data_IF_195948188385
#
_entry.id   IF_195948188385
#
_cell.length_a   1.000
_cell.length_b   1.000
_cell.length_c   1.000
_cell.angle_alpha   90.00
_cell.angle_beta   90.00
_cell.angle_gamma   90.00
#
_symmetry.space_group_name_H-M   'P 1'
#
loop_
_entity.id
_entity.type
_entity.pdbx_description
1 polymer ?
#
# COMPACT_ATOMS: atom_id res chain seq x y z
N UNK A 1 -19.54 17.73 1.32
CA UNK A 1 -18.21 17.48 1.37
C UNK A 1 -18.66 15.95 1.48
N UNK A 2 -17.76 14.77 0.57
CA UNK A 2 -18.16 13.67 0.38
C UNK A 2 -16.48 12.60 0.61
N UNK A 3 -17.11 11.38 1.76
CA UNK A 3 -16.18 10.51 2.15
C UNK A 3 -16.62 9.30 1.42
N UNK A 4 -15.41 8.93 0.75
CA UNK A 4 -15.26 7.47 -0.20
C UNK A 4 -14.53 6.12 1.13
N UNK A 5 -15.15 5.52 1.69
CA UNK A 5 -14.44 4.62 2.12
C UNK A 5 -14.38 3.45 1.80
N UNK A 6 -13.00 3.33 1.30
CA UNK A 6 -12.54 1.95 0.54
C UNK A 6 -12.20 0.78 1.72
N UNK A 7 -13.06 0.49 2.41
CA UNK A 7 -13.08 -0.78 3.69
C UNK A 7 -13.90 -1.71 2.79
N UNK A 8 -13.53 -3.24 3.10
CA UNK A 8 -14.43 -4.34 3.06
C UNK A 8 -14.92 -4.86 4.92
N UNK A 9 -14.08 -3.91 5.75
CA UNK A 9 -15.13 -4.15 6.91
C UNK A 9 -16.24 -2.92 7.31
N UNK A 10 -17.47 -3.83 7.60
CA UNK A 10 -18.38 -3.17 7.13
C UNK A 10 -18.64 -2.74 9.14
N UNK A 11 -17.98 -2.70 10.04
CA UNK A 11 -17.72 -1.75 10.82
C UNK A 11 -16.69 -1.04 11.04
N UNK A 12 -16.10 -1.05 10.73
CA UNK A 12 -15.17 0.54 10.22
C UNK A 12 -15.97 1.51 9.40
N UNK A 13 -16.24 0.88 8.66
CA UNK A 13 -17.30 1.68 7.55
C UNK A 13 -18.73 2.55 7.94
N UNK A 14 -19.43 1.41 8.98
CA UNK A 14 -20.40 2.17 10.03
C UNK A 14 -19.64 2.70 10.89
N UNK A 15 -18.37 2.76 11.72
CA UNK A 15 -18.12 3.47 12.83
C UNK A 15 -17.41 5.07 12.00
N UNK A 16 -17.45 5.14 11.38
CA UNK A 16 -16.15 6.00 10.25
C UNK A 16 -17.41 7.35 9.80
N UNK A 17 -18.46 5.76 9.42
CA UNK A 17 -19.53 6.99 8.88
C UNK A 17 -20.37 7.76 9.75
N UNK A 18 -20.35 6.86 10.87
CA UNK A 18 -21.97 7.76 11.85
C UNK A 18 -20.64 8.84 12.42
N UNK A 19 -19.25 8.66 12.82
CA UNK A 19 -18.89 9.74 13.57
C UNK A 19 -18.45 10.92 11.71
N UNK A 20 -19.04 10.75 10.68
CA UNK A 20 -18.68 11.50 9.96
C UNK A 20 -20.06 12.71 9.96
N UNK A 21 -21.33 11.73 9.79
CA UNK A 21 -22.60 11.73 9.39
C UNK A 21 -23.09 12.83 11.00
N UNK A 22 -22.72 12.66 12.14
CA UNK A 22 -22.52 13.48 13.73
C UNK A 22 -21.93 14.96 13.52
N UNK A 23 -20.41 14.38 12.91
CA UNK A 23 -19.49 15.98 13.11
C UNK A 23 -19.57 16.99 11.79
N UNK A 24 -20.25 16.56 10.59
CA UNK A 24 -20.20 17.12 9.26
C UNK A 24 -21.18 17.36 8.64
N UNK A 25 -22.88 17.04 9.71
CA UNK A 25 -24.31 17.10 9.03
C UNK A 25 -24.21 18.72 8.39
N UNK A 26 -23.45 19.80 8.29
CA UNK A 26 -23.47 21.05 7.51
C UNK A 26 -21.99 21.65 6.75
N UNK A 27 -21.59 20.45 6.57
CA UNK A 27 -20.20 20.98 5.70
C UNK A 27 -20.13 21.71 4.31
N UNK A 28 -19.83 22.68 4.23
CA UNK A 28 -20.71 23.28 2.42
C UNK A 28 -19.40 23.32 1.89
N UNK A 29 -17.65 21.99 2.39
CA UNK A 29 -16.81 21.73 1.13
C UNK A 29 -17.10 20.59 0.37
N UNK A 30 -16.69 21.09 -0.81
CA UNK A 30 -16.93 20.36 -1.87
C UNK A 30 -15.85 18.91 -2.15
N UNK A 31 -14.60 19.11 -0.90
CA UNK A 31 -13.69 18.22 -0.61
C UNK A 31 -14.45 16.60 -0.55
N UNK A 32 -13.33 16.12 -1.39
CA UNK A 32 -13.48 14.32 -0.89
C UNK A 32 -12.49 13.57 -0.53
N UNK A 33 -12.60 12.82 1.13
CA UNK A 33 -11.96 12.33 1.26
C UNK A 33 -11.95 10.80 1.28
N UNK A 34 -10.71 10.30 0.61
CA UNK A 34 -10.70 8.52 0.51
C UNK A 34 -10.18 8.21 1.98
N UNK A 35 -10.88 7.28 2.56
CA UNK A 35 -10.82 6.49 3.27
C UNK A 35 -10.08 5.26 3.26
N UNK A 36 -9.11 4.71 3.63
CA UNK A 36 -8.83 3.23 3.05
C UNK A 36 -8.39 2.54 4.45
N UNK A 37 -9.20 1.82 4.63
CA UNK A 37 -9.20 1.05 5.26
C UNK A 37 -8.20 -0.66 5.08
N UNK A 38 -6.71 -0.48 6.09
CA UNK A 38 -5.80 -1.12 5.69
C UNK A 38 -5.74 -2.49 7.50
N UNK A 39 -6.35 -2.66 8.39
CA UNK A 39 -6.87 -3.12 9.39
C UNK A 39 -6.37 -4.34 9.22
N UNK A 40 -6.91 -5.71 8.52
CA UNK A 40 -6.11 -6.92 8.03
C UNK A 40 -5.29 -7.05 7.98
N UNK A 41 -4.92 -5.69 6.97
CA UNK A 41 -3.49 -6.08 7.09
C UNK A 41 -2.77 -5.16 6.56
N UNK A 42 -2.12 -4.95 7.43
CA UNK A 42 -1.45 -3.08 7.97
C UNK A 42 -0.03 -3.08 7.61
N UNK A 43 -0.19 -2.48 6.18
CA UNK A 43 0.99 -2.51 5.61
C UNK A 43 1.15 -1.33 4.77
N UNK A 44 2.02 -0.33 4.51
CA UNK A 44 2.37 1.12 3.88
C UNK A 44 2.10 0.44 1.90
N UNK A 45 2.18 -0.51 1.59
CA UNK A 45 2.35 -1.16 0.73
C UNK A 45 0.90 -1.45 -0.10
N UNK A 46 0.03 -2.13 0.87
CA UNK A 46 -1.16 -1.96 0.70
C UNK A 46 -2.07 -1.29 0.13
N UNK A 47 -1.78 0.37 0.91
CA UNK A 47 -2.19 1.58 0.63
C UNK A 47 -1.99 2.00 -0.87
N UNK A 48 -0.31 1.54 -1.38
CA UNK A 48 -0.12 1.73 -2.67
C UNK A 48 -1.06 1.57 -3.48
N UNK A 49 -1.40 0.33 -3.34
CA UNK A 49 -1.81 -1.03 -4.28
C UNK A 49 -3.38 -0.66 -4.41
N UNK A 50 -4.16 0.04 -3.43
CA UNK A 50 -5.15 0.26 -3.03
C UNK A 50 -5.53 1.55 -4.03
N UNK A 51 -4.78 2.46 -3.42
CA UNK A 51 -4.85 3.64 -4.16
C UNK A 51 -4.61 3.63 -6.01
N UNK A 52 -3.57 3.45 -6.31
CA UNK A 52 -3.17 2.80 -8.01
C UNK A 52 -4.17 2.44 -8.39
N UNK A 53 -4.90 1.35 -8.03
CA UNK A 53 -5.91 0.28 -8.44
C UNK A 53 -7.64 1.11 -8.33
N UNK A 54 -7.41 2.20 -7.51
CA UNK A 54 -8.54 3.40 -7.47
C UNK A 54 -8.50 4.54 -8.37
N UNK A 55 -7.43 4.74 -9.16
CA UNK A 55 -7.07 5.88 -9.92
C UNK A 55 -6.96 5.06 -11.24
N UNK A 56 -6.65 2.97 -11.60
CA UNK A 56 -7.13 2.63 -12.07
C UNK A 56 -8.53 2.64 -12.92
N UNK A 57 -9.34 3.04 -12.39
CA UNK A 57 -10.71 2.40 -12.22
C UNK A 57 -11.72 3.61 -12.60
N UNK A 58 -11.03 4.72 -11.70
CA UNK A 58 -11.51 6.18 -11.73
C UNK A 58 -10.44 6.89 -12.30
N UNK A 59 -10.92 7.74 -13.33
CA UNK A 59 -9.98 8.95 -14.14
C UNK A 59 -9.90 9.91 -12.96
N UNK A 60 -9.98 9.95 -11.58
CA UNK A 60 -10.10 10.87 -11.01
C UNK A 60 -8.95 10.88 -9.83
N UNK A 61 -7.86 11.56 -9.59
CA UNK A 61 -6.71 11.12 -8.99
C UNK A 61 -7.47 11.61 -7.23
N UNK A 62 -7.97 10.93 -5.99
CA UNK A 62 -7.69 10.88 -4.74
C UNK A 62 -7.64 12.01 -4.06
N UNK A 63 -8.06 13.26 -3.98
CA UNK A 63 -7.48 14.61 -3.50
C UNK A 63 -7.07 14.47 -1.96
N UNK A 64 -7.34 13.68 -0.74
CA UNK A 64 -7.48 13.93 0.42
C UNK A 64 -7.20 12.34 0.78
N UNK A 65 -6.19 11.85 0.98
CA UNK A 65 -5.86 10.49 1.55
C UNK A 65 -5.81 10.10 3.28
N UNK A 66 -6.89 9.17 3.79
CA UNK A 66 -6.49 8.46 4.99
C UNK A 66 -6.72 7.30 5.25
N UNK A 67 -5.76 6.93 5.76
CA UNK A 67 -5.31 5.18 6.18
C UNK A 67 -6.10 5.13 7.67
N UNK A 68 -6.97 3.88 8.10
CA UNK A 68 -7.12 3.06 8.65
C UNK A 68 -6.21 1.78 9.01
N UNK A 69 -5.68 2.10 9.86
CA UNK A 69 -4.23 1.04 10.06
C UNK A 69 -3.64 0.46 11.68
N UNK A 70 -3.13 -0.40 12.03
CA UNK A 70 -2.37 -0.18 13.31
C UNK A 70 -1.06 0.50 13.73
N UNK A 71 -1.37 1.08 14.80
CA UNK A 71 0.11 2.01 15.20
C UNK A 71 1.51 1.66 14.52
N UNK A 72 2.19 0.50 14.46
CA UNK A 72 3.17 0.54 13.54
C UNK A 72 3.27 0.99 11.88
N UNK A 73 2.01 0.81 11.32
CA UNK A 73 1.84 1.16 9.77
C UNK A 73 1.27 2.91 9.96
N UNK A 74 0.50 3.43 11.21
CA UNK A 74 0.60 4.50 11.19
C UNK A 74 1.81 5.61 11.26
N UNK A 75 2.52 4.58 12.41
CA UNK A 75 3.81 5.71 12.79
C UNK A 75 4.91 6.07 11.54
N UNK A 76 4.85 4.67 10.43
CA UNK A 76 5.77 4.71 9.41
C UNK A 76 5.13 5.49 8.30
N UNK A 77 3.62 5.73 8.09
CA UNK A 77 2.99 6.18 7.13
C UNK A 77 2.87 7.96 7.47
N UNK A 78 2.73 8.35 8.52
CA UNK A 78 3.30 9.55 9.43
C UNK A 78 4.68 10.28 9.01
N UNK A 79 5.43 9.84 8.54
CA UNK A 79 6.57 10.34 8.22
C UNK A 79 6.73 11.20 6.46
N UNK A 80 5.47 10.32 5.90
CA UNK A 80 4.98 10.86 4.65
C UNK A 80 4.14 11.30 4.77
N UNK A 81 3.80 12.57 5.54
CA UNK A 81 2.21 13.13 5.75
C UNK A 81 1.62 12.74 5.32
N UNK A 82 1.04 11.33 5.43
CA UNK A 82 -0.57 10.43 5.47
C UNK A 82 -1.19 10.47 6.97
N UNK A 83 -2.24 11.09 6.62
CA UNK A 83 -3.38 11.12 7.63
C UNK A 83 -3.21 9.52 7.94
N UNK A 84 -3.31 9.18 9.31
CA UNK A 84 -3.74 7.60 9.71
C UNK A 84 -4.05 8.32 11.07
N UNK A 85 -5.84 6.89 10.83
CA UNK A 85 -6.26 6.74 12.13
C UNK A 85 -6.10 5.22 12.61
N UNK A 86 -5.84 5.34 13.97
CA UNK A 86 -5.43 4.10 14.57
C UNK A 86 -6.80 3.42 15.24
N UNK A 87 -7.28 2.24 15.52
CA UNK A 87 -8.16 1.54 16.14
C UNK A 87 -8.34 1.74 17.91
N UNK A 88 -7.07 2.31 18.61
CA UNK A 88 -6.19 2.30 19.87
C UNK A 88 -6.24 3.64 19.96
N UNK A 89 -7.09 4.95 18.98
CA UNK A 89 -6.48 6.64 19.10
C UNK A 89 -7.76 6.36 19.95
N UNK A 90 -8.47 7.30 20.83
CA UNK A 90 -9.51 8.02 21.35
C UNK A 90 -10.54 8.32 20.17
N UNK A 91 -11.61 8.33 20.34
CA UNK A 91 -12.80 9.33 19.26
C UNK A 91 -12.44 10.64 18.97
N UNK A 92 -11.92 11.37 20.03
CA UNK A 92 -11.43 12.57 20.02
C UNK A 92 -10.08 12.65 19.29
N UNK A 93 -9.46 12.15 19.01
CA UNK A 93 -8.62 12.41 18.48
C UNK A 93 -8.72 12.00 16.73
N UNK A 94 -10.00 11.06 16.52
CA UNK A 94 -10.38 10.63 15.37
C UNK A 94 -10.91 12.13 14.53
N UNK A 95 -11.58 12.60 15.38
CA UNK A 95 -12.61 13.55 14.78
C UNK A 95 -11.47 14.98 14.56
N UNK A 96 -10.26 15.11 15.50
CA UNK A 96 -9.54 15.71 15.32
C UNK A 96 -8.80 15.61 13.85
N UNK A 97 -8.38 14.18 13.79
CA UNK A 97 -7.38 13.95 12.48
C UNK A 97 -8.29 14.36 11.43
N UNK A 98 -9.95 13.84 11.06
CA UNK A 98 -10.77 14.18 10.34
C UNK A 98 -11.13 16.10 10.04
N UNK A 99 -10.99 16.56 11.24
CA UNK A 99 -10.72 17.89 11.26
C UNK A 99 -9.93 18.52 10.48
N UNK A 100 -8.17 17.99 10.52
CA UNK A 100 -7.03 18.09 9.95
C UNK A 100 -7.39 18.06 8.75
N UNK A 101 -8.12 16.23 8.18
CA UNK A 101 -8.24 16.38 6.62
C UNK A 101 -9.21 17.41 5.85
N UNK A 102 -10.19 17.71 7.07
CA UNK A 102 -10.81 19.29 6.09
C UNK A 102 -10.38 20.06 6.18
N UNK A 103 -9.53 20.82 6.76
CA UNK A 103 -8.96 22.06 7.06
C UNK A 103 -7.51 22.22 5.88
N UNK A 104 -7.00 21.14 5.60
CA UNK A 104 -5.98 21.22 4.95
C UNK A 104 -5.85 20.96 3.29
N UNK A 105 -5.22 21.59 2.79
CA UNK A 105 -5.51 21.67 0.84
C UNK A 105 -3.94 21.06 0.31
N UNK A 106 -3.19 20.99 0.63
CA UNK A 106 -2.11 20.20 0.37
C UNK A 106 -1.51 18.87 0.41
N UNK A 107 -2.65 18.08 1.39
CA UNK A 107 -2.32 16.86 1.48
C UNK A 107 -2.78 15.60 0.27
N UNK A 108 -1.95 16.03 -0.43
CA UNK A 108 -2.51 15.24 -1.75
C UNK A 108 -2.00 13.89 -1.91
N UNK A 109 -2.34 13.18 -2.83
CA UNK A 109 -2.05 12.66 -3.76
C UNK A 109 -0.23 12.71 -3.63
N UNK A 110 0.55 13.82 -3.79
CA UNK A 110 1.56 14.19 -3.74
C UNK A 110 2.58 13.81 -2.72
N UNK A 111 2.65 12.90 -1.64
CA UNK A 111 3.09 12.03 -1.08
C UNK A 111 3.05 11.03 -1.22
N UNK A 112 2.13 10.06 -2.01
CA UNK A 112 2.38 9.27 -2.71
C UNK A 112 3.42 8.51 -3.78
N UNK A 113 4.07 9.41 -4.49
CA UNK A 113 5.13 9.30 -4.95
C UNK A 113 6.31 9.28 -4.01
N UNK A 114 6.44 9.77 -2.93
CA UNK A 114 7.20 9.60 -2.53
C UNK A 114 7.72 8.74 -1.29
N UNK A 115 6.43 8.05 -1.19
CA UNK A 115 5.95 6.69 -0.24
C UNK A 115 6.62 5.61 -1.00
N UNK A 116 6.14 5.64 -2.84
CA UNK A 116 6.45 4.88 -4.08
C UNK A 116 7.78 4.72 -4.36
N UNK A 117 8.62 5.72 -4.74
CA UNK A 117 9.82 6.24 -4.50
C UNK A 117 10.85 5.40 -3.12
N UNK A 118 10.26 5.45 -2.06
CA UNK A 118 10.92 5.13 -0.77
C UNK A 118 10.74 3.42 -1.02
N UNK A 119 9.88 2.61 -1.64
CA UNK A 119 9.74 0.93 -2.02
C UNK A 119 10.90 0.95 -3.54
N UNK A 120 10.67 1.67 -4.19
CA UNK A 120 11.12 1.51 -6.07
C UNK A 120 12.50 1.75 -5.40
N UNK A 121 13.24 2.49 -4.75
CA UNK A 121 14.85 2.49 -4.18
C UNK A 121 15.70 1.15 -3.53
N UNK A 122 14.60 0.15 -3.03
CA UNK A 122 15.06 -1.17 -2.79
C UNK A 122 15.61 -1.62 -3.93
N UNK A 123 17.08 -2.01 -3.95
CA UNK A 123 17.60 -2.78 -4.94
C UNK A 123 17.38 -3.83 -4.78
N UNK A 124 15.87 -4.51 -5.41
CA UNK A 124 15.38 -5.50 -6.34
C UNK A 124 16.05 -6.06 -7.77
N UNK A 125 16.95 -7.74 -7.68
CA UNK A 125 17.04 -7.63 -8.92
C UNK A 125 15.80 -8.66 -9.66
N UNK A 126 16.37 -9.03 -10.69
CA UNK A 126 15.52 -9.98 -11.88
C UNK A 126 15.27 -11.55 -10.68
N UNK A 127 16.40 -11.60 -10.12
CA UNK A 127 16.57 -13.21 -9.17
C UNK A 127 15.74 -12.62 -7.95
N UNK A 128 15.67 -11.95 -7.34
CA UNK A 128 14.42 -11.47 -6.13
C UNK A 128 13.36 -11.40 -6.75
N UNK A 129 12.71 -10.67 -8.04
CA UNK A 129 11.62 -11.01 -8.16
C UNK A 129 11.13 -12.60 -8.36
N UNK A 130 12.02 -13.67 -9.00
CA UNK A 130 11.83 -14.74 -9.99
C UNK A 130 11.45 -15.58 -7.95
N UNK A 131 12.43 -15.13 -7.27
CA UNK A 131 11.73 -15.44 -5.70
C UNK A 131 10.86 -15.43 -5.29
N UNK A 132 10.40 -14.50 -5.28
CA UNK A 132 8.93 -13.67 -5.15
C UNK A 132 8.18 -14.06 -5.85
N UNK A 133 8.22 -14.16 -7.27
CA UNK A 133 6.83 -14.26 -7.91
C UNK A 133 6.79 -16.37 -8.00
N UNK A 134 7.53 -17.53 -7.84
CA UNK A 134 7.87 -18.81 -7.48
C UNK A 134 6.84 -18.83 -6.37
N UNK A 135 7.52 -18.44 -5.04
CA UNK A 135 6.76 -18.71 -3.50
C UNK A 135 5.77 -18.15 -3.76
N UNK A 136 5.35 -16.84 -4.35
CA UNK A 136 3.47 -16.53 -4.43
C UNK A 136 3.01 -17.73 -5.27
N UNK A 137 3.67 -18.43 -6.24
CA UNK A 137 3.03 -19.56 -6.94
C UNK A 137 2.92 -20.90 -5.90
N UNK A 138 3.19 -21.18 -4.83
CA UNK A 138 3.49 -21.76 -3.60
C UNK A 138 4.56 -23.08 -3.93
N UNK A 139 5.80 -22.73 -4.43
CA UNK A 139 7.18 -23.16 -4.90
C UNK A 139 7.71 -23.51 -3.56
N UNK A 140 8.00 -24.67 -3.08
CA UNK A 140 9.04 -24.46 -2.04
C UNK A 140 10.36 -24.11 -2.25
N UNK A 141 11.19 -23.95 -1.50
CA UNK A 141 12.64 -23.32 -1.20
C UNK A 141 13.63 -24.65 -2.48
N UNK A 142 13.31 -25.77 -2.15
CA UNK A 142 14.16 -26.78 -3.01
C UNK A 142 13.64 -26.63 -4.63
N UNK A 143 12.42 -26.59 -4.55
CA UNK A 143 12.31 -26.01 -6.20
C UNK A 143 12.36 -24.97 -7.19
N UNK A 144 12.44 -23.34 -6.24
CA UNK A 144 12.77 -22.72 -6.64
C UNK A 144 14.57 -22.90 -6.46
N UNK A 145 15.10 -23.32 -5.94
CA UNK A 145 16.67 -23.94 -5.79
C UNK A 145 17.24 -24.58 -7.14
N UNK A 146 16.04 -25.82 -7.68
CA UNK A 146 16.12 -26.42 -8.85
C UNK A 146 16.32 -25.36 -9.91
N UNK A 147 14.78 -24.53 -10.13
CA UNK A 147 14.76 -23.74 -11.06
C UNK A 147 15.57 -22.59 -11.59
N UNK A 148 15.99 -22.08 -10.20
CA UNK A 148 17.05 -20.97 -10.75
C UNK A 148 18.85 -21.18 -10.36
N UNK A 149 19.09 -22.39 -10.82
CA UNK A 149 20.29 -22.75 -10.26
C UNK A 149 21.08 -21.96 -9.09
N UNK A 150 20.20 -21.38 -7.83
CA UNK A 150 20.76 -20.79 -7.29
C UNK A 150 20.87 -22.03 -6.12
N UNK A 151 21.58 -22.32 -4.88
CA UNK A 151 21.47 -22.72 -4.06
C UNK A 151 20.89 -22.78 -3.18
N UNK A 152 20.31 -23.16 -2.44
CA UNK A 152 18.65 -22.94 -1.44
C UNK A 152 18.93 -21.51 0.12
N UNK A 153 20.47 -22.14 0.09
CA UNK A 153 20.81 -20.84 1.43
C UNK A 153 20.79 -19.49 0.64
N UNK A 154 21.31 -19.54 -0.27
CA UNK A 154 21.26 -18.22 -1.35
C UNK A 154 19.75 -17.79 -1.84
N UNK A 155 18.56 -18.71 -2.27
CA UNK A 155 17.38 -18.52 -1.96
C UNK A 155 16.85 -17.71 -0.85
N UNK A 156 16.99 -18.67 0.50
CA UNK A 156 16.77 -18.22 1.25
C UNK A 156 17.05 -16.94 2.38
N UNK A 157 18.55 -16.48 2.05
CA UNK A 157 19.45 -15.45 2.24
C UNK A 157 18.92 -13.84 1.82
N UNK A 158 18.31 -13.84 0.01
CA UNK A 158 17.55 -13.42 -1.00
C UNK A 158 16.23 -13.15 -0.18
N UNK A 159 15.60 -13.95 -0.12
CA UNK A 159 14.29 -13.97 0.69
C UNK A 159 14.57 -13.00 1.95
N UNK A 160 15.09 -13.07 3.02
CA UNK A 160 15.45 -12.58 4.44
C UNK A 160 15.89 -10.70 3.71
N UNK A 161 16.68 -10.85 2.90
CA UNK A 161 17.08 -9.17 2.54
C UNK A 161 15.87 -8.90 1.99
N UNK A 162 15.22 -9.30 1.06
CA UNK A 162 13.69 -8.87 0.96
C UNK A 162 12.39 -8.40 1.93
N UNK A 163 12.59 -9.34 2.87
CA UNK A 163 11.45 -9.17 4.14
C UNK A 163 12.14 -8.11 4.65
N UNK A 164 13.40 -7.75 5.32
CA UNK A 164 13.85 -6.77 5.68
C UNK A 164 13.99 -5.23 4.75
N UNK A 165 14.11 -5.34 3.58
CA UNK A 165 13.90 -4.30 2.97
C UNK A 165 12.39 -3.72 2.85
N UNK A 166 11.93 -4.67 2.70
CA UNK A 166 10.04 -4.60 2.72
C UNK A 166 9.38 -4.16 3.90
N UNK A 167 10.28 -4.65 5.13
CA UNK A 167 8.74 -5.00 6.60
C UNK A 167 8.13 -5.76 6.32
N UNK A 168 8.40 -7.23 5.65
CA UNK A 168 7.46 -8.00 5.51
C UNK A 168 7.42 -9.34 6.70
N UNK A 169 6.12 -9.02 7.08
CA UNK A 169 5.59 -10.12 8.13
C UNK A 169 5.70 -11.43 7.20
N UNK A 170 5.36 -12.72 7.51
CA UNK A 170 5.23 -13.98 6.88
C UNK A 170 4.07 -13.91 5.91
N UNK A 171 3.05 -13.45 6.10
CA UNK A 171 1.76 -13.51 5.79
C UNK A 171 2.04 -12.74 4.12
N UNK A 172 2.60 -12.03 4.51
CA UNK A 172 2.63 -10.39 3.67
C UNK A 172 3.97 -10.40 2.56
N UNK A 173 4.17 -11.75 1.53
CA UNK A 173 5.01 -11.45 0.63
C UNK A 173 4.68 -10.79 -0.55
N UNK A 174 2.99 -11.48 -0.75
CA UNK A 174 2.66 -11.10 -2.11
C UNK A 174 2.68 -9.77 -2.14
N UNK A 175 2.29 -8.77 -1.50
CA UNK A 175 2.47 -7.47 -1.50
C UNK A 175 3.79 -7.00 -1.90
N UNK A 176 4.61 -7.29 -1.95
CA UNK A 176 6.04 -6.90 -2.20
C UNK A 176 6.38 -7.67 -3.85
N UNK A 177 5.23 -8.71 -3.90
CA UNK A 177 5.33 -8.99 -5.34
C UNK A 177 4.57 -7.83 -5.97
N UNK A 178 3.43 -7.69 -5.69
CA UNK A 178 2.39 -7.19 -6.27
C UNK A 178 3.29 -6.04 -6.61
N UNK A 179 3.77 -5.26 -5.94
CA UNK A 179 4.18 -3.86 -5.86
C UNK A 179 5.36 -4.32 -6.81
N UNK A 180 6.15 -5.07 -7.04
CA UNK A 180 7.12 -5.03 -7.72
C UNK A 180 6.66 -5.48 -9.02
N UNK A 181 5.70 -6.04 -9.59
CA UNK A 181 5.41 -6.65 -10.78
C UNK A 181 4.56 -5.44 -11.27
N UNK A 182 3.66 -4.54 -10.74
CA UNK A 182 3.08 -3.32 -11.28
C UNK A 182 4.05 -2.22 -11.46
N UNK A 183 5.33 -2.48 -10.83
CA UNK A 183 6.44 -1.48 -11.24
C UNK A 183 7.15 -2.22 -12.64
N UNK A 184 7.26 -3.24 -12.56
CA UNK A 184 7.78 -3.89 -13.57
C UNK A 184 7.20 -3.87 -14.79
N UNK A 185 5.47 -3.89 -14.68
CA UNK A 185 4.84 -4.16 -15.96
C UNK A 185 5.05 -2.45 -16.73
N UNK A 186 5.91 -1.32 -16.34
CA UNK A 186 6.01 -0.78 -16.85
C UNK A 186 7.24 -0.96 -17.64
N UNK A 187 8.03 -1.81 -17.32
CA UNK A 187 8.89 -2.58 -18.42
C UNK A 187 8.54 -3.58 -18.90
N UNK A 188 7.57 -4.48 -19.52
CA UNK A 188 7.10 -5.45 -19.87
C UNK A 188 6.92 -4.68 -21.05
N UNK A 189 6.46 -3.43 -21.18
CA UNK A 189 6.32 -2.75 -22.42
C UNK A 189 7.65 -2.64 -23.72
N UNK A 190 8.83 -2.57 -22.98
CA UNK A 190 10.22 -2.86 -23.53
C UNK A 190 10.71 -4.11 -24.29
N UNK A 191 10.52 -4.85 -23.16
CA UNK A 191 10.88 -6.69 -23.65
C UNK A 191 9.81 -6.97 -24.83
N UNK A 192 8.97 -6.59 -25.14
CA UNK A 192 7.86 -7.13 -26.19
C UNK A 192 8.51 -6.59 -27.28
N UNK A 193 9.09 -5.24 -27.13
CA UNK A 193 9.70 -4.85 -28.22
C UNK A 193 10.86 -5.05 -28.96
N UNK A 194 11.63 -5.58 -27.83
CA UNK A 194 12.82 -6.39 -28.05
C UNK A 194 13.11 -7.92 -28.30
N UNK A 195 12.37 -8.07 -29.51
CA UNK A 195 12.31 -9.60 -29.44
C UNK A 195 13.60 -9.65 -30.48
N UNK A 196 14.65 -9.93 -29.72
CA UNK A 196 15.53 -10.76 -30.39
C UNK A 196 16.65 -11.63 -28.92
N UNK A 197 16.98 -12.65 -29.57
CA UNK A 197 18.08 -13.81 -28.64
C UNK A 197 18.02 -14.01 -27.09
N UNK A 198 17.22 -14.96 -26.89
CA UNK A 198 18.33 -15.95 -26.04
C UNK A 198 19.09 -16.69 -27.12
#
# INVERSE_FOLDING_TARGET
MEFYVHTYCSYTRQGVLGLIDDFFENSDSTDVIHIFDLIENPHPILLLSKIKKYMRMTSDEPQKILAVCNKQTADFLRKFNILCITPTESVLNWVEILKKAKGYTKWSVASIPELEHHYSSKSLTSRDFFILEHLCKGYSFAQISELSGLDAKIVYARLSKIKHEFDLKRNNLHLAYDFVSESMGNFHGYYKQSGSAF
#
